data_IF_416539411615
#
_entry.id   IF_416539411615
#
_cell.length_a   1.000
_cell.length_b   1.000
_cell.length_c   1.000
_cell.angle_alpha   90.00
_cell.angle_beta   90.00
_cell.angle_gamma   90.00
#
_symmetry.space_group_name_H-M   'P 1'
#
loop_
_entity.id
_entity.type
_entity.pdbx_description
1 polymer ?
#
# COMPACT_ATOMS: atom_id res chain seq x y z
N UNK A 1 2.96 34.98 -26.46
CA UNK A 1 2.89 33.95 -24.98
C UNK A 1 2.95 32.62 -25.53
N UNK A 2 4.43 31.92 -24.87
CA UNK A 2 4.20 30.95 -25.94
C UNK A 2 3.13 29.79 -24.78
N UNK A 3 2.34 29.47 -25.69
CA UNK A 3 1.03 28.36 -25.20
C UNK A 3 1.81 27.44 -23.75
N UNK A 4 0.81 27.49 -22.52
CA UNK A 4 1.25 26.96 -21.50
C UNK A 4 1.00 25.65 -21.69
N UNK A 5 1.89 24.40 -22.04
CA UNK A 5 1.52 23.07 -21.75
C UNK A 5 0.50 22.64 -21.15
N UNK A 6 -0.69 21.89 -21.36
CA UNK A 6 -1.73 20.79 -21.04
C UNK A 6 -0.88 19.83 -19.71
N UNK A 7 -0.72 20.40 -18.33
CA UNK A 7 -0.82 19.91 -17.73
C UNK A 7 -1.11 18.05 -17.91
N UNK A 8 -0.12 17.54 -17.54
CA UNK A 8 -0.09 15.82 -17.35
C UNK A 8 -0.12 15.36 -16.13
N UNK A 9 -0.77 13.79 -16.29
CA UNK A 9 -0.94 12.95 -14.88
C UNK A 9 -0.61 11.58 -15.38
N UNK A 10 0.71 10.86 -15.07
CA UNK A 10 1.26 9.81 -15.39
C UNK A 10 0.87 8.84 -14.42
N UNK A 11 0.64 7.67 -14.73
CA UNK A 11 0.68 6.39 -14.63
C UNK A 11 2.21 6.17 -13.91
N UNK A 12 2.82 5.67 -13.27
CA UNK A 12 4.41 4.98 -12.95
C UNK A 12 4.90 4.09 -13.77
N UNK A 13 3.90 4.11 -15.40
CA UNK A 13 4.74 3.12 -16.30
C UNK A 13 4.85 4.00 -17.51
N UNK A 14 4.76 5.45 -16.97
CA UNK A 14 4.59 6.26 -17.96
C UNK A 14 3.88 6.70 -19.09
N UNK A 15 2.05 5.90 -19.30
CA UNK A 15 1.14 6.31 -19.84
C UNK A 15 0.46 7.76 -18.97
N UNK A 16 0.58 8.78 -20.06
CA UNK A 16 0.03 9.69 -19.36
C UNK A 16 -1.15 10.39 -20.03
N UNK A 17 -2.04 11.03 -19.51
CA UNK A 17 -3.21 12.14 -20.24
C UNK A 17 -3.37 13.13 -19.30
N UNK A 18 -4.02 14.31 -20.13
CA UNK A 18 -4.10 15.75 -19.91
C UNK A 18 -4.70 15.57 -18.52
N UNK A 19 -4.17 16.27 -17.29
CA UNK A 19 -4.74 16.37 -16.21
C UNK A 19 -4.13 17.05 -15.24
N UNK A 20 -4.75 17.74 -13.75
CA UNK A 20 -3.85 17.88 -12.91
C UNK A 20 -4.66 17.50 -11.34
N UNK A 21 -4.13 17.58 -10.70
CA UNK A 21 -4.60 16.75 -9.28
C UNK A 21 -4.85 18.52 -8.61
N UNK A 22 -6.33 18.61 -8.07
CA UNK A 22 -6.64 19.52 -7.13
C UNK A 22 -6.40 18.55 -4.87
N UNK A 23 -5.34 19.71 -4.59
CA UNK A 23 -4.94 18.77 -3.63
C UNK A 23 -5.52 19.84 -2.26
N UNK A 24 -5.75 19.75 -0.96
CA UNK A 24 -5.95 20.55 0.02
C UNK A 24 -5.89 19.23 1.23
N UNK A 25 -5.35 20.14 2.29
CA UNK A 25 -5.72 19.19 3.55
C UNK A 25 -6.60 18.90 3.77
N UNK A 26 -8.36 19.62 3.38
CA UNK A 26 -10.38 19.15 3.48
C UNK A 26 -9.95 18.68 2.35
N UNK A 27 -9.45 17.34 2.05
CA UNK A 27 -9.49 15.47 0.88
C UNK A 27 -11.13 15.77 0.51
N UNK A 28 -12.15 16.15 1.51
CA UNK A 28 -13.32 15.82 1.45
C UNK A 28 -14.41 16.84 -0.03
N UNK A 29 -13.78 18.35 0.23
CA UNK A 29 -13.89 19.32 -0.05
C UNK A 29 -13.37 19.69 -1.71
N UNK A 30 -12.52 19.12 -2.10
CA UNK A 30 -11.68 18.86 -3.24
C UNK A 30 -12.45 17.64 -3.81
N UNK A 31 -12.62 16.63 -3.45
CA UNK A 31 -12.97 15.34 -4.21
C UNK A 31 -14.31 15.49 -4.94
N UNK A 32 -15.53 16.60 -3.66
CA UNK A 32 -16.92 16.73 -4.27
C UNK A 32 -16.55 17.19 -5.69
N UNK A 33 -17.67 16.21 -6.67
CA UNK A 33 -17.81 16.47 -7.96
C UNK A 33 -16.44 15.57 -9.04
N UNK A 34 -15.97 15.04 -8.54
CA UNK A 34 -14.72 14.87 -9.11
C UNK A 34 -14.89 13.31 -9.46
N UNK A 35 -14.25 12.32 -10.22
CA UNK A 35 -14.33 11.00 -10.47
C UNK A 35 -13.14 10.17 -10.05
N UNK A 36 -12.42 10.73 -9.59
CA UNK A 36 -11.21 9.85 -8.54
C UNK A 36 -10.49 10.48 -7.58
N UNK A 37 -9.57 9.99 -6.67
CA UNK A 37 -8.84 10.60 -5.79
C UNK A 37 -7.52 9.75 -6.33
N UNK A 38 -6.68 10.75 -6.51
CA UNK A 38 -5.19 10.59 -6.90
C UNK A 38 -4.22 9.72 -5.41
N UNK A 39 -3.83 9.03 -5.06
CA UNK A 39 -2.39 9.28 -4.15
C UNK A 39 -1.37 9.46 -4.61
N UNK A 40 0.00 8.59 -4.45
CA UNK A 40 1.24 8.82 -4.63
C UNK A 40 1.34 8.37 -6.19
N UNK A 41 0.68 8.03 -6.96
CA UNK A 41 0.92 7.62 -8.40
C UNK A 41 1.75 6.56 -8.71
N UNK A 42 1.78 5.63 -7.93
CA UNK A 42 2.56 4.48 -8.46
C UNK A 42 2.28 3.32 -8.77
N UNK A 43 0.89 3.04 -8.77
CA UNK A 43 0.00 2.28 -9.95
C UNK A 43 0.62 2.41 -11.09
N UNK A 44 1.16 1.56 -11.87
CA UNK A 44 2.02 1.59 -13.68
C UNK A 44 0.90 1.76 -14.38
N UNK A 45 -0.50 1.15 -14.20
CA UNK A 45 -1.57 1.78 -15.63
C UNK A 45 -2.39 2.78 -15.31
N UNK A 46 -3.77 3.10 -15.62
CA UNK A 46 -4.58 4.24 -15.44
C UNK A 46 -5.62 4.02 -14.15
N UNK A 47 -5.26 3.37 -13.66
CA UNK A 47 -6.46 3.10 -12.37
C UNK A 47 -6.67 4.19 -11.78
N UNK A 48 -5.31 5.34 -11.35
CA UNK A 48 -5.50 6.61 -11.09
C UNK A 48 -5.11 7.98 -12.15
N UNK A 49 -5.44 7.57 -13.18
CA UNK A 49 -5.28 8.72 -14.31
C UNK A 49 -7.27 9.30 -14.40
N UNK A 50 -7.03 10.57 -15.00
CA UNK A 50 -8.89 10.81 -15.03
C UNK A 50 -9.23 9.66 -16.51
N UNK A 51 -10.11 9.91 -16.13
CA UNK A 51 -11.11 9.14 -17.70
C UNK A 51 -10.73 10.25 -18.89
N UNK A 52 -11.30 10.36 -20.24
CA UNK A 52 -11.35 11.26 -21.19
C UNK A 52 -12.48 12.10 -21.00
N UNK A 53 -11.94 13.55 -21.35
CA UNK A 53 -12.79 14.82 -20.91
C UNK A 53 -12.78 15.01 -19.37
N UNK A 54 -12.36 14.31 -18.50
CA UNK A 54 -12.48 14.76 -17.42
C UNK A 54 -10.67 15.64 -17.21
N UNK A 55 -10.11 16.76 -16.63
CA UNK A 55 -8.52 17.30 -16.61
C UNK A 55 -8.55 17.39 -15.19
N UNK A 56 -9.35 17.40 -14.38
CA UNK A 56 -9.00 17.30 -12.91
C UNK A 56 -9.29 16.21 -11.64
N UNK A 57 -8.37 15.45 -11.36
CA UNK A 57 -8.81 14.93 -10.16
C UNK A 57 -8.65 15.09 -8.76
N UNK A 58 -9.16 14.61 -7.31
CA UNK A 58 -9.08 14.98 -6.32
C UNK A 58 -7.11 14.49 -6.00
N UNK A 59 -6.11 14.85 -5.06
CA UNK A 59 -5.05 14.64 -4.94
C UNK A 59 -5.18 14.49 -3.74
N UNK A 60 -4.90 12.96 -2.62
CA UNK A 60 -5.27 12.95 -1.15
C UNK A 60 -3.50 13.46 -0.60
N UNK A 61 -2.29 13.74 -1.11
CA UNK A 61 -1.10 13.90 -0.58
C UNK A 61 -1.24 15.00 0.19
N UNK A 62 -2.25 15.59 0.63
CA UNK A 62 -1.96 17.11 1.28
C UNK A 62 -3.00 16.59 2.88
N UNK A 63 -3.82 15.72 2.31
CA UNK A 63 -4.39 14.98 3.77
C UNK A 63 -3.61 13.82 4.30
N UNK A 64 -3.11 14.11 5.17
CA UNK A 64 -2.23 12.81 5.75
C UNK A 64 -1.88 13.16 7.27
N UNK A 65 -2.36 13.62 7.84
CA UNK A 65 -2.42 13.58 9.89
C UNK A 65 -3.06 12.04 10.14
N UNK A 66 -2.10 11.97 10.88
CA UNK A 66 -2.53 10.51 12.12
C UNK A 66 -3.87 11.56 13.10
N UNK A 67 -5.10 10.96 13.02
CA UNK A 67 -6.35 11.14 13.33
C UNK A 67 -6.54 11.21 15.49
N UNK A 68 -6.02 9.50 15.10
CA UNK A 68 -5.51 8.64 16.51
C UNK A 68 -4.66 7.48 16.26
N UNK A 69 -4.31 7.32 17.43
CA UNK A 69 -3.60 6.13 17.50
C UNK A 69 -3.72 5.52 19.11
N UNK A 70 -3.96 4.37 18.73
CA UNK A 70 -4.37 3.74 20.75
C UNK A 70 -3.27 2.53 20.76
N UNK A 71 -1.94 3.13 21.15
CA UNK A 71 -0.90 2.36 21.45
C UNK A 71 -1.44 1.31 22.30
N UNK A 72 -2.12 0.85 22.60
CA UNK A 72 -2.71 -0.38 24.07
C UNK A 72 -3.43 -1.28 23.36
N UNK A 73 -4.42 -1.12 22.58
CA UNK A 73 -4.79 -1.54 21.31
C UNK A 73 -3.89 -1.51 19.61
N UNK A 74 -3.28 -1.69 19.39
CA UNK A 74 -2.07 -1.09 18.23
C UNK A 74 -3.05 -0.55 17.37
N UNK A 75 -4.07 0.27 17.20
CA UNK A 75 -4.83 0.99 15.88
C UNK A 75 -4.32 2.36 15.20
N UNK A 76 -4.48 2.41 14.24
CA UNK A 76 -4.55 3.74 14.07
C UNK A 76 -5.52 3.87 13.26
N UNK A 77 -5.82 5.49 13.30
CA UNK A 77 -6.66 6.25 12.47
C UNK A 77 -6.00 7.38 11.56
N UNK A 78 -6.25 7.72 10.67
CA UNK A 78 -5.38 8.67 9.62
C UNK A 78 -6.29 8.77 8.31
N UNK A 79 -5.53 10.04 7.95
CA UNK A 79 -5.94 10.39 6.73
C UNK A 79 -5.72 9.68 5.53
N UNK A 80 -6.55 9.46 4.30
CA UNK A 80 -6.08 8.64 3.38
C UNK A 80 -4.90 8.61 2.60
N UNK A 81 -4.25 10.11 2.80
CA UNK A 81 -2.97 11.03 2.04
C UNK A 81 -1.84 10.64 2.59
N UNK A 82 -2.25 10.00 4.19
CA UNK A 82 -0.77 9.92 4.71
C UNK A 82 0.12 8.47 4.04
N UNK A 83 1.16 9.07 4.04
CA UNK A 83 2.64 7.98 3.27
C UNK A 83 2.54 6.73 4.02
N UNK A 84 3.01 5.91 3.61
CA UNK A 84 3.59 4.77 4.28
C UNK A 84 4.84 5.15 5.07
N UNK A 85 5.59 5.71 4.15
CA UNK A 85 6.69 6.33 4.75
C UNK A 85 6.50 7.22 6.13
N UNK A 86 6.25 8.13 5.49
CA UNK A 86 5.81 9.17 7.07
C UNK A 86 5.00 8.44 8.11
N UNK A 87 4.08 6.71 8.05
CA UNK A 87 3.77 6.32 8.58
C UNK A 87 4.90 5.66 9.43
N UNK A 88 5.42 4.94 8.74
CA UNK A 88 6.57 3.91 9.40
C UNK A 88 7.75 4.27 10.24
N UNK A 89 7.80 6.12 9.75
CA UNK A 89 9.11 7.00 10.59
C UNK A 89 8.15 7.45 11.93
N UNK A 90 7.05 7.66 12.04
CA UNK A 90 5.95 7.94 12.52
C UNK A 90 6.11 7.03 13.73
N UNK A 91 5.69 5.41 13.46
CA UNK A 91 5.84 4.61 14.85
C UNK A 91 6.66 3.51 14.47
N UNK A 92 7.76 3.41 13.92
CA UNK A 92 8.92 2.60 14.18
C UNK A 92 9.77 3.19 15.38
N UNK A 93 9.61 4.40 16.26
CA UNK A 93 10.26 4.33 17.25
C UNK A 93 9.39 3.85 18.56
N UNK A 94 8.34 3.54 18.25
CA UNK A 94 7.31 3.37 18.85
C UNK A 94 7.11 1.66 19.22
N UNK A 95 7.79 0.82 18.11
CA UNK A 95 7.67 -0.43 18.29
C UNK A 95 6.48 -1.04 17.36
N UNK A 96 6.06 -0.23 16.94
CA UNK A 96 4.81 -0.05 15.94
C UNK A 96 5.17 -0.34 14.04
N UNK A 97 4.32 -0.87 13.95
CA UNK A 97 4.65 -1.12 12.38
C UNK A 97 3.27 -1.69 11.24
N UNK A 98 3.01 -1.12 10.24
CA UNK A 98 2.23 -1.43 9.32
C UNK A 98 2.46 -2.92 9.12
N UNK A 99 1.12 -3.82 9.41
CA UNK A 99 1.39 -5.20 9.05
C UNK A 99 1.58 -5.78 7.69
N UNK A 100 1.50 -4.74 6.63
CA UNK A 100 1.59 -4.82 5.41
C UNK A 100 1.92 -4.11 4.66
N UNK A 101 3.37 -4.16 4.03
CA UNK A 101 4.51 -2.89 3.18
C UNK A 101 4.47 -4.13 1.72
N UNK A 102 3.96 -2.59 0.68
CA UNK A 102 4.61 -3.12 -0.75
C UNK A 102 6.37 -2.75 -0.76
N UNK A 103 6.32 -3.04 -2.02
CA UNK A 103 8.11 -2.99 -2.53
C UNK A 103 8.31 -1.64 -2.73
N UNK A 104 7.78 -0.47 -2.43
CA UNK A 104 7.99 0.98 -2.40
C UNK A 104 6.99 1.61 -1.11
N UNK A 105 7.81 2.24 -0.56
CA UNK A 105 7.34 3.26 0.60
C UNK A 105 6.46 4.65 0.19
N UNK A 106 6.77 5.10 -1.52
CA UNK A 106 5.78 5.77 -1.45
C UNK A 106 4.14 5.79 -2.19
N UNK A 107 3.50 5.07 -1.44
CA UNK A 107 2.25 5.02 -1.48
C UNK A 107 1.79 5.65 -0.05
N UNK A 108 0.65 5.87 -0.26
CA UNK A 108 -0.54 6.72 0.54
C UNK A 108 -1.36 5.12 0.98
N UNK A 109 -1.79 5.48 2.34
CA UNK A 109 -2.83 4.26 2.54
C UNK A 109 -4.09 4.22 2.38
N UNK A 110 -4.55 5.57 1.50
CA UNK A 110 -6.02 4.94 0.56
C UNK A 110 -5.56 4.28 -0.66
N UNK A 111 -4.22 4.78 -1.23
CA UNK A 111 -3.62 3.58 -2.26
C UNK A 111 -3.91 2.38 -2.31
N UNK A 112 -3.19 2.20 -0.82
CA UNK A 112 -2.56 1.32 -0.31
C UNK A 112 -4.13 0.45 0.03
N UNK A 113 -5.27 0.80 0.24
CA UNK A 113 -6.67 0.24 0.48
C UNK A 113 -7.37 0.08 -0.83
N UNK A 114 -7.12 1.33 -1.90
CA UNK A 114 -8.04 1.06 -2.93
C UNK A 114 -7.31 -0.17 -4.19
N UNK A 115 -6.02 -0.70 -3.83
CA UNK A 115 -5.48 -1.48 -4.39
C UNK A 115 -5.48 -2.89 -3.78
N UNK A 116 -5.96 -2.71 -2.83
CA UNK A 116 -5.29 -3.70 -1.70
C UNK A 116 -4.14 -4.53 -1.30
N UNK A 117 -2.81 -3.46 -1.71
CA UNK A 117 -1.79 -3.79 -1.80
C UNK A 117 -1.33 -5.27 -1.33
N UNK A 118 -0.27 -5.99 -1.36
CA UNK A 118 -0.20 -7.25 -0.67
C UNK A 118 2.18 -6.74 -0.58
N UNK A 119 2.57 -7.62 0.67
CA UNK A 119 4.06 -7.92 0.77
C UNK A 119 4.72 -9.16 0.60
N UNK A 120 5.52 -8.92 1.24
CA UNK A 120 6.67 -10.34 1.35
C UNK A 120 6.07 -11.23 2.18
N UNK A 121 5.35 -11.14 2.97
CA UNK A 121 4.55 -11.48 3.78
C UNK A 121 2.84 -12.26 3.50
N UNK A 122 2.54 -11.91 2.70
CA UNK A 122 1.52 -12.35 2.31
C UNK A 122 0.99 -13.73 2.07
N UNK A 123 1.89 -14.54 2.18
CA UNK A 123 1.24 -16.37 2.59
C UNK A 123 0.93 -15.96 4.04
N UNK A 124 1.55 -15.87 5.52
CA UNK A 124 0.56 -15.67 6.50
C UNK A 124 -0.13 -14.36 7.00
N UNK A 125 0.31 -12.73 6.52
CA UNK A 125 -0.33 -11.95 6.61
C UNK A 125 -1.60 -11.43 5.81
N UNK A 126 -1.47 -11.67 4.96
CA UNK A 126 -2.39 -11.61 3.73
C UNK A 126 -2.20 -10.14 3.09
N UNK A 127 -3.15 -9.65 2.49
CA UNK A 127 -3.10 -8.32 1.80
C UNK A 127 -3.30 -6.86 2.65
N UNK A 128 -2.85 -5.88 2.57
CA UNK A 128 -3.16 -4.71 3.69
C UNK A 128 -5.34 -4.77 3.94
N UNK A 129 -6.34 -5.38 3.20
CA UNK A 129 -7.77 -4.64 3.24
C UNK A 129 -7.95 -6.15 5.00
N UNK A 130 -7.28 -7.08 5.01
CA UNK A 130 -7.37 -8.21 6.01
C UNK A 130 -7.15 -6.99 7.55
N UNK A 131 -6.16 -6.26 7.35
CA UNK A 131 -5.94 -5.49 8.66
C UNK A 131 -6.81 -3.98 8.67
N UNK A 132 -7.20 -3.57 7.68
CA UNK A 132 -8.04 -2.53 7.95
C UNK A 132 -9.56 -2.63 8.95
N UNK A 133 -9.80 -2.16 9.66
CA UNK A 133 -10.84 -2.46 10.95
C UNK A 133 -12.26 -1.42 10.22
N UNK A 134 -11.77 0.01 9.88
CA UNK A 134 -12.60 0.75 9.48
C UNK A 134 -12.48 1.94 8.28
N UNK A 135 -13.30 2.32 7.68
CA UNK A 135 -13.20 3.31 6.50
C UNK A 135 -14.35 4.03 6.40
N UNK A 136 -13.51 5.93 6.52
CA UNK A 136 -14.46 6.87 5.61
C UNK A 136 -14.59 7.03 4.35
N UNK A 137 -16.14 7.18 4.11
CA UNK A 137 -15.73 7.46 2.57
C UNK A 137 -16.22 8.88 2.38
N UNK A 138 -16.19 9.63 1.21
CA UNK A 138 -17.23 10.61 0.06
C UNK A 138 -17.79 9.25 -0.37
N UNK A 139 -19.10 9.01 -0.79
CA UNK A 139 -19.69 8.85 -1.88
C UNK A 139 -20.09 9.60 -3.54
N UNK A 140 -20.42 9.16 -4.15
CA UNK A 140 -20.96 9.59 -5.79
C UNK A 140 -22.55 10.52 -5.06
N UNK A 141 -23.12 10.61 -4.23
CA UNK A 141 -24.07 10.65 -3.84
C UNK A 141 -24.10 12.02 -3.29
N UNK A 142 -22.57 12.13 -2.79
CA UNK A 142 -21.75 13.31 -2.01
C UNK A 142 -21.83 13.26 -0.14
N UNK A 143 -22.52 12.13 -0.16
CA UNK A 143 -22.15 11.68 1.55
C UNK A 143 -21.40 11.19 1.68
N UNK A 144 -20.83 11.75 3.37
CA UNK A 144 -19.73 10.93 4.20
C UNK A 144 -20.19 9.62 5.02
N UNK A 145 -19.40 8.72 4.33
CA UNK A 145 -19.82 7.28 5.18
C UNK A 145 -18.92 6.59 6.09
N UNK A 146 -18.92 6.29 7.38
CA UNK A 146 -17.98 5.53 7.93
C UNK A 146 -18.86 4.01 7.88
N UNK A 147 -17.33 2.99 6.89
CA UNK A 147 -18.15 1.48 6.74
C UNK A 147 -16.99 1.04 7.50
N UNK A 148 -17.13 -0.57 7.85
CA UNK A 148 -16.43 -1.90 8.83
C UNK A 148 -17.27 -2.98 8.25
N UNK A 149 -16.77 -4.14 8.99
CA UNK A 149 -17.35 -5.33 8.71
C UNK A 149 -18.64 -5.28 9.60
N UNK A 150 -18.65 -4.54 10.52
CA UNK A 150 -20.31 -4.47 10.75
C UNK A 150 -21.33 -3.51 10.41
N UNK A 151 -20.89 -2.60 10.01
CA UNK A 151 -21.39 -1.45 9.41
C UNK A 151 -21.23 -0.89 7.74
N UNK A 152 -21.98 -1.38 7.30
CA UNK A 152 -22.15 -0.90 5.41
C UNK A 152 -20.98 -2.55 5.35
N UNK A 153 -21.27 -3.38 5.39
CA UNK A 153 -20.09 -4.71 5.32
C UNK A 153 -19.60 -4.80 3.41
N UNK A 154 -21.35 -4.59 2.70
CA UNK A 154 -21.07 -4.69 1.57
C UNK A 154 -19.80 -3.39 0.84
N UNK A 155 -20.20 -2.03 1.17
CA UNK A 155 -19.58 -1.53 0.72
C UNK A 155 -17.93 -1.53 1.29
N UNK A 156 -17.88 -1.86 2.78
CA UNK A 156 -16.56 -1.99 2.80
C UNK A 156 -15.69 -2.70 2.04
N UNK A 157 -16.29 -4.39 1.97
CA UNK A 157 -15.56 -5.39 1.01
C UNK A 157 -15.46 -4.97 -0.55
N UNK A 158 -16.50 -4.18 -0.77
CA UNK A 158 -15.81 -3.43 -1.96
C UNK A 158 -15.36 -2.40 -2.37
N UNK A 159 -14.86 -1.48 -0.93
CA UNK A 159 -13.71 -0.56 -1.01
C UNK A 159 -12.26 -0.93 -1.05
N UNK A 160 -12.19 -2.32 -0.66
CA UNK A 160 -10.90 -3.74 -0.23
C UNK A 160 -10.58 -3.97 -1.98
N UNK A 161 -9.55 -3.34 -2.09
CA UNK A 161 -9.40 -3.46 -3.97
C UNK A 161 -9.98 -3.05 -5.07
N UNK A 162 -11.29 -2.50 -4.20
CA UNK A 162 -12.61 -1.08 -4.85
C UNK A 162 -11.91 -0.19 -6.51
N UNK A 163 -10.35 -0.04 -6.19
CA UNK A 163 -9.58 0.92 -6.73
C UNK A 163 -10.33 2.61 -6.79
N UNK A 164 -10.90 2.62 -5.92
CA UNK A 164 -11.55 3.93 -5.56
C UNK A 164 -12.94 4.13 -5.98
N UNK A 165 -13.34 3.36 -6.76
CA UNK A 165 -15.16 3.06 -7.59
C UNK A 165 -15.94 2.87 -6.65
N UNK A 166 -16.19 3.19 -5.24
CA UNK A 166 -16.70 2.73 -4.46
C UNK A 166 -17.45 4.48 -3.98
N UNK A 167 -16.25 5.12 -4.22
CA UNK A 167 -16.12 6.68 -3.45
C UNK A 167 -14.50 6.61 -3.07
N UNK A 168 -14.61 7.96 -2.71
CA UNK A 168 -13.27 8.90 -2.54
C UNK A 168 -12.79 8.17 -0.68
N UNK A 169 -11.97 7.47 -0.94
CA UNK A 169 -11.42 7.28 0.66
C UNK A 169 -10.93 8.66 1.26
N UNK A 170 -11.39 8.90 2.66
CA UNK A 170 -11.31 9.94 3.57
C UNK A 170 -9.89 9.92 4.46
N UNK A 171 -10.29 8.42 5.23
CA UNK A 171 -9.49 8.33 6.52
C UNK A 171 -9.91 6.76 6.46
N UNK A 172 -8.78 6.20 7.27
CA UNK A 172 -8.26 4.41 6.95
C UNK A 172 -8.28 4.41 8.68
N UNK A 173 -8.71 3.26 9.25
CA UNK A 173 -8.64 2.87 10.79
C UNK A 173 -7.90 1.45 10.06
N UNK A 174 -6.87 1.18 10.73
CA UNK A 174 -5.64 -0.05 10.61
C UNK A 174 -5.33 -0.41 11.80
N UNK A 175 -5.39 -1.98 12.01
CA UNK A 175 -4.48 -2.82 12.69
C UNK A 175 -2.81 -2.45 12.83
N UNK A 176 -2.62 -2.44 13.42
CA UNK A 176 -0.58 -2.41 13.86
C UNK A 176 -0.15 -3.41 14.18
N UNK A 177 0.57 -3.66 13.79
CA UNK A 177 1.68 -5.07 14.20
C UNK A 177 2.30 -4.49 15.55
N UNK A 178 2.37 -4.97 16.57
CA UNK A 178 4.25 -4.65 17.18
C UNK A 178 5.47 -5.58 16.61
N UNK A 179 6.15 -4.36 16.67
CA UNK A 179 7.68 -5.45 16.52
C UNK A 179 8.89 -5.54 17.44
N UNK A 180 9.56 -6.21 17.21
CA UNK A 180 10.76 -7.06 18.89
C UNK A 180 11.61 -5.76 18.56
N UNK A 181 11.91 -5.39 17.14
CA UNK A 181 13.12 -4.59 16.62
C UNK A 181 12.94 -4.08 15.25
N UNK A 182 13.50 -3.08 14.52
CA UNK A 182 13.17 -2.73 13.44
C UNK A 182 14.14 -2.89 12.65
N UNK A 183 14.92 -4.48 13.20
CA UNK A 183 15.90 -5.20 12.02
C UNK A 183 15.26 -6.22 11.44
N UNK A 184 15.50 -6.86 10.40
CA UNK A 184 15.32 -7.99 9.68
C UNK A 184 16.11 -8.97 9.73
N UNK A 185 16.31 -9.89 10.32
CA UNK A 185 17.42 -11.44 9.71
C UNK A 185 17.06 -11.62 8.49
N UNK A 186 17.69 -11.77 7.75
CA UNK A 186 17.56 -12.07 6.53
C UNK A 186 18.42 -13.85 5.65
N UNK A 187 17.69 -14.16 5.47
CA UNK A 187 18.67 -15.28 4.24
C UNK A 187 18.46 -15.36 3.20
N UNK A 188 19.67 -15.35 2.41
CA UNK A 188 19.59 -15.72 0.68
C UNK A 188 20.29 -17.06 0.21
N UNK A 189 19.18 -17.39 -0.44
CA UNK A 189 19.92 -18.83 -1.13
C UNK A 189 20.11 -18.64 -2.44
N UNK A 190 20.65 -18.94 -3.09
CA UNK A 190 21.10 -19.38 -4.37
C UNK A 190 20.57 -20.83 -5.03
N UNK A 191 19.62 -20.51 -6.19
CA UNK A 191 18.59 -21.89 -6.55
C UNK A 191 19.13 -22.12 -8.14
N UNK A 192 19.04 -23.68 -8.50
CA UNK A 192 19.71 -23.81 -9.50
C UNK A 192 18.61 -24.05 -10.75
N UNK A 193 17.52 -24.29 -10.37
CA UNK A 193 16.00 -23.99 -11.63
C UNK A 193 15.21 -23.74 -10.74
N UNK A 194 13.41 -23.60 -11.63
CA UNK A 194 12.57 -23.46 -10.93
C UNK A 194 12.06 -24.45 -10.14
N UNK A 195 11.75 -25.68 -10.55
CA UNK A 195 11.31 -26.84 -9.40
C UNK A 195 12.00 -26.56 -7.98
N UNK A 196 13.41 -26.31 -7.93
CA UNK A 196 13.64 -26.05 -7.00
C UNK A 196 13.71 -24.63 -6.15
N UNK A 197 13.27 -23.84 -7.11
CA UNK A 197 13.20 -22.46 -6.63
C UNK A 197 11.71 -22.84 -5.94
N UNK A 198 10.47 -23.31 -6.30
CA UNK A 198 9.43 -23.77 -6.14
C UNK A 198 9.40 -23.89 -4.65
N UNK A 199 9.80 -25.72 -4.46
CA UNK A 199 9.65 -26.41 -3.20
C UNK A 199 10.70 -25.06 -2.58
N UNK A 200 11.81 -24.33 -2.20
CA UNK A 200 12.63 -24.18 -1.71
C UNK A 200 11.58 -22.92 -1.01
N UNK A 201 10.48 -22.03 -1.90
CA UNK A 201 9.80 -21.35 -1.46
C UNK A 201 8.69 -21.64 -0.66
N UNK A 202 7.83 -22.87 -0.94
CA UNK A 202 7.34 -23.84 -0.01
C UNK A 202 7.61 -24.24 1.14
N UNK A 203 8.94 -24.73 1.24
CA UNK A 203 9.57 -24.85 2.15
C UNK A 203 9.62 -23.89 3.52
N UNK A 204 10.35 -22.98 2.84
CA UNK A 204 10.95 -21.49 3.69
C UNK A 204 9.41 -20.57 4.07
N UNK A 205 7.83 -20.62 3.10
CA UNK A 205 7.17 -20.14 4.09
C UNK A 205 6.34 -20.89 5.16
N UNK A 206 6.83 -21.88 5.95
CA UNK A 206 6.46 -22.18 6.55
C UNK A 206 6.90 -21.82 8.19
N UNK A 207 8.44 -21.28 8.27
CA UNK A 207 9.09 -20.76 8.80
C UNK A 207 9.41 -19.57 9.41
N UNK A 208 9.27 -18.88 7.99
CA UNK A 208 9.22 -17.44 7.03
C UNK A 208 8.34 -16.56 7.02
N UNK A 209 8.26 -15.30 7.91
CA UNK A 209 7.10 -14.96 8.03
C UNK A 209 7.40 -13.85 6.37
N UNK A 210 8.30 -13.63 5.76
CA UNK A 210 8.21 -12.85 4.97
C UNK A 210 9.72 -13.85 3.50
N UNK A 211 9.08 -13.77 2.42
CA UNK A 211 9.65 -14.75 1.67
C UNK A 211 9.16 -14.12 0.22
N UNK A 212 10.47 -13.88 -1.09
CA UNK A 212 10.45 -13.36 -1.57
C UNK A 212 11.60 -13.96 -2.54
N UNK A 213 11.43 -14.56 -3.91
CA UNK A 213 12.39 -14.75 -4.96
C UNK A 213 12.30 -13.54 -5.57
N UNK A 214 13.33 -13.74 -6.55
CA UNK A 214 14.07 -12.87 -7.84
C UNK A 214 14.12 -14.40 -8.91
N UNK A 215 14.00 -14.33 -10.17
CA UNK A 215 14.15 -15.52 -10.96
C UNK A 215 14.67 -14.91 -12.11
N UNK A 216 15.60 -15.86 -12.78
CA UNK A 216 15.87 -15.54 -14.37
C UNK A 216 14.77 -16.54 -15.56
N UNK A 217 13.61 -15.26 -16.04
CA UNK A 217 13.21 -15.84 -16.75
C UNK A 217 13.41 -15.87 -18.40
N UNK A 218 15.31 -15.43 -18.66
CA UNK A 218 15.46 -15.58 -19.64
C UNK A 218 16.23 -17.09 -20.11
N UNK A 219 16.65 -17.93 -18.93
CA UNK A 219 17.10 -19.04 -18.99
C UNK A 219 16.59 -19.85 -19.63
N UNK A 220 17.10 -21.06 -20.43
CA UNK A 220 16.47 -22.03 -21.01
C UNK A 220 16.86 -23.45 -20.24
N UNK A 221 16.05 -24.31 -20.89
CA UNK A 221 16.63 -25.49 -20.59
C UNK A 221 16.54 -25.99 -18.88
N UNK A 222 17.81 -26.96 -18.25
CA UNK A 222 17.55 -26.96 -17.32
C UNK A 222 18.16 -26.01 -16.31
N UNK A 223 18.27 -24.42 -16.52
CA UNK A 223 19.03 -23.27 -15.79
C UNK A 223 17.34 -22.71 -15.64
N UNK A 224 16.26 -22.91 -16.52
CA UNK A 224 15.03 -21.84 -16.76
C UNK A 224 14.67 -21.97 -15.10
N UNK A 225 14.31 -20.18 -14.39
CA UNK A 225 13.66 -20.36 -13.24
C UNK A 225 14.96 -20.22 -12.05
N UNK A 226 15.87 -20.35 -12.51
CA UNK A 226 17.41 -20.26 -11.49
C UNK A 226 17.65 -18.76 -10.76
N UNK A 227 17.73 -18.50 -10.30
CA UNK A 227 17.64 -17.37 -9.17
C UNK A 227 18.19 -17.49 -7.95
N UNK A 228 17.23 -16.30 -6.57
CA UNK A 228 17.91 -16.34 -5.30
C UNK A 228 16.40 -16.13 -4.60
N UNK A 229 16.53 -17.27 -3.93
CA UNK A 229 15.31 -16.92 -2.81
C UNK A 229 16.05 -15.79 -2.03
N UNK A 230 15.18 -15.14 -1.24
CA UNK A 230 15.33 -14.05 0.05
C UNK A 230 13.98 -14.27 1.23
N UNK A 231 14.29 -14.96 2.06
CA UNK A 231 13.79 -15.42 3.71
C UNK A 231 13.84 -14.41 4.57
N UNK A 232 13.27 -13.69 5.32
CA UNK A 232 13.47 -12.89 6.07
C UNK A 232 12.24 -12.66 7.51
N UNK A 233 12.58 -12.67 8.73
CA UNK A 233 11.71 -12.24 9.79
C UNK A 233 12.44 -11.40 10.48
N UNK A 234 11.96 -11.13 11.62
CA UNK A 234 11.97 -9.65 12.14
C UNK A 234 13.47 -10.36 13.25
N UNK A 235 14.28 -9.57 13.38
CA UNK A 235 15.48 -9.82 14.78
C UNK A 235 14.67 -9.78 16.25
N UNK A 236 15.14 -10.26 16.67
CA UNK A 236 14.80 -10.60 18.49
C UNK A 236 15.68 -9.47 18.47
N UNK A 237 15.35 -8.26 19.57
CA UNK A 237 17.01 -7.92 20.43
C UNK A 237 17.77 -8.06 20.68
N UNK A 238 18.15 -9.15 20.68
CA UNK A 238 19.57 -9.55 20.80
C UNK A 238 19.89 -9.91 19.46
N UNK A 239 19.60 -9.99 18.41
CA UNK A 239 20.17 -10.35 17.22
C UNK A 239 20.26 -8.78 16.55
N UNK A 240 19.62 -7.76 16.83
CA UNK A 240 19.51 -6.34 16.07
C UNK A 240 21.17 -5.78 16.81
N UNK A 241 21.59 -5.14 15.68
CA UNK A 241 23.00 -4.28 15.87
C UNK A 241 22.69 -3.34 16.95
N UNK A 242 23.87 -3.45 17.82
CA UNK A 242 23.92 -2.45 18.59
C UNK A 242 23.38 -0.65 18.21
N UNK A 243 23.07 -0.06 18.72
CA UNK A 243 21.74 1.21 18.44
C UNK A 243 22.82 2.18 18.88
N UNK A 244 23.97 2.78 18.03
CA UNK A 244 24.77 4.00 17.95
C UNK A 244 23.60 5.58 18.17
#
# INVERSE_FOLDING_TARGET
MPGRATPQLAGWGGLSVPGRELRSEHLAEVARGRSLTRGLGRSYGDSALPPPGVTTVAGSSRADRILALDPAAPRLRAEAGLSLRDLVWALLPRGLFPPVVPGTQYVTLGGMVAADVHGKNHHVDGTIGRHVTALRLLTAAGEIVDCSRERLPDLFRATLGGMGLTGHLLEVELALARIPSPWIVQETQRVAHLDEMLAALAGSARDWPFTVCWLDALAAGRALGRGVLIRGRWAAPAEAPDQD
#
